data_IF_903430238694
#
_entry.id   IF_903430238694
#
_cell.length_a   1.000
_cell.length_b   1.000
_cell.length_c   1.000
_cell.angle_alpha   90.00
_cell.angle_beta   90.00
_cell.angle_gamma   90.00
#
_symmetry.space_group_name_H-M   'P 1'
#
loop_
_entity.id
_entity.type
_entity.pdbx_description
1 polymer ?
#
# COMPACT_ATOMS: atom_id res chain seq x y z
N UNK A 1 -38.35 -37.54 14.59
CA UNK A 1 -38.88 -38.13 14.29
C UNK A 1 -39.87 -37.25 13.40
N UNK A 2 -40.34 -36.27 14.22
CA UNK A 2 -41.91 -35.59 13.82
C UNK A 2 -41.30 -34.38 13.03
N UNK A 3 -40.13 -33.88 13.06
CA UNK A 3 -39.48 -32.96 12.46
C UNK A 3 -39.03 -33.14 10.95
N UNK A 4 -38.55 -34.52 10.41
CA UNK A 4 -38.25 -35.15 9.40
C UNK A 4 -39.57 -35.54 8.98
N UNK A 5 -40.60 -36.09 9.16
CA UNK A 5 -41.79 -36.38 8.73
C UNK A 5 -42.59 -35.03 8.34
N UNK A 6 -42.22 -34.07 9.05
CA UNK A 6 -42.72 -32.77 8.71
C UNK A 6 -41.92 -31.86 7.38
N UNK A 7 -41.16 -32.51 7.29
CA UNK A 7 -40.04 -31.74 6.09
C UNK A 7 -40.43 -32.57 4.69
N UNK A 8 -40.53 -33.52 5.31
CA UNK A 8 -41.00 -34.67 4.36
C UNK A 8 -42.87 -34.29 3.55
N UNK A 9 -43.11 -34.00 4.62
CA UNK A 9 -44.71 -33.47 3.80
C UNK A 9 -44.71 -32.38 3.46
N UNK A 10 -43.57 -31.33 3.67
CA UNK A 10 -43.85 -29.84 3.23
C UNK A 10 -42.45 -29.71 2.47
N UNK A 11 -42.07 -31.00 1.53
CA UNK A 11 -40.80 -30.78 0.63
C UNK A 11 -40.76 -29.54 -0.25
N UNK A 12 -41.52 -28.65 -0.71
CA UNK A 12 -41.42 -27.56 -1.60
C UNK A 12 -41.42 -26.54 -0.81
N UNK A 13 -41.43 -26.50 0.64
CA UNK A 13 -41.75 -25.36 1.69
C UNK A 13 -40.25 -25.54 1.83
N UNK A 14 -39.38 -26.74 2.70
CA UNK A 14 -37.99 -27.33 2.72
C UNK A 14 -37.20 -26.29 1.82
N UNK A 15 -37.27 -27.20 0.52
CA UNK A 15 -36.38 -26.50 -0.46
C UNK A 15 -36.29 -25.54 -0.92
N UNK A 16 -37.50 -24.34 -0.94
CA UNK A 16 -37.76 -23.05 -1.18
C UNK A 16 -36.83 -22.10 0.15
N UNK A 17 -36.86 -22.42 1.49
CA UNK A 17 -36.21 -22.09 2.20
C UNK A 17 -35.15 -22.21 2.39
N UNK A 18 -34.49 -23.51 2.11
CA UNK A 18 -33.03 -23.72 1.76
C UNK A 18 -32.46 -22.51 0.65
N UNK A 19 -33.23 -22.48 -0.25
CA UNK A 19 -32.31 -21.74 -1.59
C UNK A 19 -32.87 -20.45 -1.17
N UNK A 20 -34.13 -20.05 -0.29
CA UNK A 20 -33.37 -18.63 0.53
C UNK A 20 -32.65 -18.43 0.78
N UNK A 21 -32.49 -19.29 2.06
CA UNK A 21 -30.88 -19.14 2.74
C UNK A 21 -29.57 -18.89 2.08
N UNK A 22 -29.35 -20.00 1.44
CA UNK A 22 -28.43 -19.76 0.47
C UNK A 22 -28.49 -18.83 -0.55
N UNK A 23 -29.16 -17.91 -0.45
CA UNK A 23 -29.10 -16.48 -2.17
C UNK A 23 -28.88 -15.53 -0.73
N UNK A 24 -30.04 -15.22 0.22
CA UNK A 24 -29.30 -14.69 1.51
C UNK A 24 -27.43 -14.51 1.85
N UNK A 25 -27.17 -16.20 2.00
CA UNK A 25 -25.43 -16.23 2.33
C UNK A 25 -24.95 -15.61 1.58
N UNK A 26 -24.97 -15.89 -0.13
CA UNK A 26 -24.37 -15.51 -1.08
C UNK A 26 -23.99 -13.95 -1.29
N UNK A 27 -25.48 -13.12 -1.17
CA UNK A 27 -25.68 -11.64 -1.00
C UNK A 27 -25.32 -11.07 0.60
N UNK A 28 -25.10 -12.01 1.44
CA UNK A 28 -23.90 -11.64 3.02
C UNK A 28 -22.85 -11.52 2.28
N UNK A 29 -22.34 -12.58 1.63
CA UNK A 29 -20.37 -12.90 1.68
C UNK A 29 -20.29 -11.52 0.88
N UNK A 30 -21.11 -10.95 0.00
CA UNK A 30 -20.57 -10.02 -0.98
C UNK A 30 -20.47 -8.43 -0.05
N UNK A 31 -21.10 -8.69 1.03
CA UNK A 31 -20.67 -7.35 2.42
C UNK A 31 -19.60 -7.71 2.94
N UNK A 32 -19.13 -8.86 3.13
CA UNK A 32 -17.86 -9.47 4.19
C UNK A 32 -16.64 -8.64 3.19
N UNK A 33 -16.03 -7.69 4.29
CA UNK A 33 -14.52 -7.35 3.57
C UNK A 33 -13.70 -8.12 3.06
N UNK A 34 -13.42 -8.70 1.94
CA UNK A 34 -12.28 -9.34 1.61
C UNK A 34 -10.95 -9.00 1.74
N UNK A 35 -10.42 -8.32 2.98
CA UNK A 35 -9.34 -7.97 3.29
C UNK A 35 -8.55 -8.81 3.87
N UNK A 36 -6.78 -9.86 3.22
CA UNK A 36 -6.51 -10.64 3.97
C UNK A 36 -5.47 -9.49 4.82
N UNK A 37 -5.33 -8.42 4.62
CA UNK A 37 -4.28 -7.80 5.43
C UNK A 37 -5.16 -6.15 5.62
N UNK A 38 -5.05 -5.92 6.46
CA UNK A 38 -5.69 -4.52 6.74
C UNK A 38 -4.99 -3.62 6.15
N UNK A 39 -5.72 -2.50 5.22
CA UNK A 39 -4.63 -1.22 4.41
C UNK A 39 -3.95 -0.80 6.01
N UNK A 40 -2.29 -0.87 5.47
CA UNK A 40 -1.59 -0.06 6.46
C UNK A 40 -1.88 1.24 6.96
N UNK A 41 -2.56 1.72 8.00
CA UNK A 41 -2.36 2.79 8.52
C UNK A 41 -1.27 4.17 8.73
N UNK A 42 -0.17 3.29 8.19
CA UNK A 42 1.33 3.67 8.31
C UNK A 42 1.39 5.16 7.45
N UNK A 43 1.86 5.96 7.84
CA UNK A 43 1.61 7.88 7.59
C UNK A 43 2.69 7.72 5.96
N UNK A 44 3.90 6.31 6.67
CA UNK A 44 5.04 6.05 6.08
C UNK A 44 5.07 5.72 4.72
N UNK A 45 6.00 6.72 3.64
CA UNK A 45 5.92 6.01 2.65
C UNK A 45 7.73 6.60 1.54
N UNK A 46 7.90 5.73 1.08
CA UNK A 46 9.05 4.69 0.62
C UNK A 46 9.43 5.21 -0.98
N UNK A 47 10.30 6.08 -0.79
CA UNK A 47 10.42 6.67 -2.40
C UNK A 47 11.90 6.10 -2.84
N UNK A 48 11.85 4.58 -3.49
CA UNK A 48 13.42 4.76 -4.21
C UNK A 48 13.71 4.79 -5.43
N UNK A 49 14.68 4.92 -5.85
CA UNK A 49 15.59 6.11 -6.62
C UNK A 49 16.55 5.17 -7.12
N UNK A 50 16.44 4.38 -8.48
CA UNK A 50 17.29 3.45 -8.90
C UNK A 50 17.66 3.64 -9.93
N UNK A 51 19.47 4.47 -10.29
CA UNK A 51 19.99 4.44 -11.56
C UNK A 51 20.56 3.29 -11.99
N UNK A 52 21.31 3.60 -12.99
CA UNK A 52 21.89 3.01 -14.35
C UNK A 52 23.14 2.12 -12.92
N UNK A 53 23.00 1.15 -13.46
CA UNK A 53 24.75 0.22 -12.38
C UNK A 53 25.74 1.25 -12.99
N UNK A 54 26.71 1.57 -12.01
CA UNK A 54 27.79 2.05 -12.44
C UNK A 54 27.72 3.44 -12.39
N UNK A 55 26.80 4.05 -11.73
CA UNK A 55 25.93 5.19 -11.74
C UNK A 55 26.95 5.73 -10.47
N UNK A 56 28.18 6.92 -10.64
CA UNK A 56 28.31 7.83 -9.31
C UNK A 56 27.62 8.10 -8.52
N UNK A 57 28.27 8.08 -6.61
CA UNK A 57 27.67 8.55 -5.74
C UNK A 57 26.78 9.99 -6.11
N UNK A 58 27.86 11.12 -6.50
CA UNK A 58 27.40 12.65 -6.99
C UNK A 58 26.16 12.36 -7.82
N UNK A 59 25.87 11.72 -8.40
CA UNK A 59 24.99 11.84 -9.68
C UNK A 59 23.41 11.09 -9.29
N UNK A 60 23.98 10.31 -7.73
CA UNK A 60 22.70 9.79 -7.43
C UNK A 60 22.26 11.28 -6.35
N UNK A 61 23.31 11.49 -5.74
CA UNK A 61 23.00 12.53 -4.90
C UNK A 61 21.98 13.96 -5.53
N UNK A 62 23.08 14.20 -6.43
CA UNK A 62 22.06 15.07 -7.23
C UNK A 62 19.95 14.95 -7.77
N UNK A 63 20.15 13.59 -8.02
CA UNK A 63 18.78 12.93 -8.27
C UNK A 63 17.89 12.83 -6.98
N UNK A 64 18.46 12.90 -5.85
CA UNK A 64 17.74 12.66 -4.40
C UNK A 64 17.63 14.66 -4.17
N UNK A 65 18.05 15.23 -4.49
CA UNK A 65 18.30 16.72 -4.21
C UNK A 65 17.18 16.86 -5.08
N UNK A 66 17.47 16.42 -6.71
CA UNK A 66 15.57 17.03 -7.03
C UNK A 66 14.60 16.32 -6.68
N UNK A 67 14.46 15.12 -6.16
CA UNK A 67 13.46 14.71 -5.40
C UNK A 67 13.05 15.58 -4.35
N UNK A 68 13.97 15.66 -3.31
CA UNK A 68 13.41 16.37 -2.29
C UNK A 68 13.09 18.08 -2.71
N UNK A 69 13.08 18.65 -4.05
CA UNK A 69 12.93 19.69 -4.40
C UNK A 69 10.62 20.12 -4.03
N UNK A 70 10.90 18.59 -4.70
CA UNK A 70 9.05 18.34 -4.87
C UNK A 70 8.65 18.23 -3.73
N UNK A 71 9.67 17.67 -2.78
CA UNK A 71 8.88 17.52 -1.50
C UNK A 71 8.87 18.68 -0.30
N UNK A 72 10.19 19.52 -0.78
CA UNK A 72 10.25 20.60 0.12
C UNK A 72 8.72 21.84 0.11
N UNK A 73 8.22 22.10 1.16
CA UNK A 73 7.50 22.90 1.31
C UNK A 73 5.92 22.59 1.43
N UNK A 74 5.75 20.66 1.13
CA UNK A 74 5.08 20.43 1.23
C UNK A 74 4.30 20.56 2.18
N UNK A 75 2.75 20.71 2.93
CA UNK A 75 2.13 20.53 3.87
C UNK A 75 1.84 19.49 4.10
N UNK A 76 1.90 18.21 3.08
CA UNK A 76 0.81 17.22 3.80
C UNK A 76 2.42 16.37 4.22
N UNK A 77 3.79 16.65 4.28
CA UNK A 77 4.36 15.83 4.75
C UNK A 77 4.78 16.23 6.05
N UNK A 78 5.30 15.51 6.93
CA UNK A 78 5.55 15.97 8.57
C UNK A 78 7.00 15.97 8.69
N UNK A 79 8.21 15.15 8.20
CA UNK A 79 8.90 15.29 7.72
C UNK A 79 9.60 13.93 6.68
N UNK A 80 10.96 14.20 6.43
CA UNK A 80 11.56 13.41 5.38
C UNK A 80 12.89 12.73 5.97
N UNK A 81 13.45 11.80 5.71
CA UNK A 81 14.99 11.27 5.32
C UNK A 81 15.67 10.94 4.01
N UNK A 82 16.17 11.44 3.75
CA UNK A 82 17.20 10.45 2.93
C UNK A 82 18.47 10.08 2.80
N UNK A 83 18.70 8.88 2.20
CA UNK A 83 19.50 7.81 2.38
C UNK A 83 19.82 7.84 1.04
N UNK A 84 21.31 8.12 0.62
CA UNK A 84 21.72 8.27 -0.38
C UNK A 84 23.10 7.06 -0.30
N UNK A 85 23.24 6.39 -1.58
CA UNK A 85 23.82 5.11 -1.34
C UNK A 85 23.80 3.70 -0.84
N UNK A 86 22.62 4.08 -0.43
CA UNK A 86 22.33 3.12 0.56
C UNK A 86 20.59 2.83 0.63
N UNK A 87 20.09 2.15 1.42
CA UNK A 87 19.03 1.59 1.81
C UNK A 87 18.34 2.62 3.34
N UNK A 88 17.26 2.56 3.62
CA UNK A 88 16.97 2.87 4.97
C UNK A 88 17.42 2.18 6.21
N UNK A 89 17.72 2.17 7.45
CA UNK A 89 17.71 1.34 8.51
C UNK A 89 16.78 0.61 8.52
N UNK A 90 16.61 -1.18 8.88
CA UNK A 90 15.63 -1.75 9.62
C UNK A 90 14.75 -0.79 10.65
N UNK A 91 13.98 -0.55 10.56
CA UNK A 91 13.14 0.15 11.72
C UNK A 91 11.89 -1.05 12.07
N UNK A 92 11.64 -1.17 10.96
CA UNK A 92 10.53 -2.42 11.56
C UNK A 92 10.93 -4.28 10.92
N UNK A 93 10.21 -4.81 11.41
CA UNK A 93 10.92 -6.33 10.86
C UNK A 93 10.42 -6.99 9.39
N UNK A 94 9.16 -6.32 8.60
CA UNK A 94 9.20 -6.67 7.27
C UNK A 94 9.95 -5.47 6.24
N UNK A 95 10.63 -4.63 6.90
CA UNK A 95 11.55 -3.69 6.23
C UNK A 95 12.66 -4.51 5.86
N UNK A 96 13.24 -4.99 4.58
CA UNK A 96 14.14 -5.63 4.01
C UNK A 96 15.36 -4.73 3.50
N UNK A 97 16.70 -4.12 4.27
CA UNK A 97 16.81 -2.80 3.96
C UNK A 97 17.69 -3.38 3.02
N UNK A 98 17.82 -2.14 1.45
CA UNK A 98 19.16 -2.59 0.83
C UNK A 98 20.81 -2.15 0.93
N UNK A 99 21.11 -3.12 0.28
CA UNK A 99 22.63 -2.86 0.74
C UNK A 99 23.02 -1.60 0.26
N UNK A 100 24.42 -1.22 0.59
CA UNK A 100 25.30 -0.11 0.36
C UNK A 100 25.40 -0.23 -1.37
N UNK A 101 24.89 0.44 -1.89
CA UNK A 101 25.14 0.62 -3.85
C UNK A 101 25.06 2.15 -4.05
N UNK A 102 25.93 2.65 -4.64
CA UNK A 102 26.28 4.39 -4.88
C UNK A 102 25.40 4.69 -5.76
N UNK A 103 24.85 3.37 -6.70
CA UNK A 103 23.41 3.79 -7.70
C UNK A 103 22.07 3.96 -7.05
N UNK A 104 21.86 3.37 -5.81
CA UNK A 104 20.72 3.80 -5.26
C UNK A 104 20.35 4.46 -4.23
N UNK A 105 19.26 5.00 -3.58
CA UNK A 105 18.87 5.47 -2.86
C UNK A 105 17.26 5.64 -2.04
N UNK A 106 17.18 5.97 -1.32
CA UNK A 106 15.43 5.86 -0.56
C UNK A 106 15.48 7.29 0.61
N UNK A 107 14.64 7.60 -0.01
CA UNK A 107 13.83 8.27 0.61
C UNK A 107 12.76 8.17 1.55
N UNK A 108 12.79 8.25 2.92
CA UNK A 108 11.90 8.08 3.94
C UNK A 108 10.97 9.26 3.66
N UNK A 109 9.21 9.46 3.32
CA UNK A 109 9.13 9.99 3.84
C UNK A 109 7.69 10.06 4.78
N UNK A 110 7.55 10.72 6.01
CA UNK A 110 6.80 10.67 7.08
C UNK A 110 5.36 11.63 6.62
N UNK A 111 4.16 11.76 6.38
CA UNK A 111 3.02 12.14 6.00
C UNK A 111 2.47 12.39 7.46
N UNK A 112 1.56 13.26 6.96
CA UNK A 112 0.67 13.72 8.14
C UNK A 112 -0.57 12.86 8.12
N UNK A 113 -0.39 12.02 7.50
CA UNK A 113 -1.93 10.83 7.45
C UNK A 113 -1.65 9.84 6.35
N UNK A 114 -3.24 9.07 6.56
CA UNK A 114 -2.97 8.18 5.40
C UNK A 114 -3.77 9.40 3.92
N UNK A 115 -4.06 9.83 4.09
CA UNK A 115 -4.88 10.60 3.13
C UNK A 115 -3.96 11.91 2.67
N UNK A 116 -2.85 12.10 3.50
CA UNK A 116 -1.82 13.14 2.74
C UNK A 116 -0.82 12.41 2.68
N UNK A 117 -0.60 10.68 2.85
CA UNK A 117 0.20 9.82 2.23
C UNK A 117 -0.21 9.32 0.57
N UNK A 118 -1.27 9.55 0.49
CA UNK A 118 -1.88 8.99 -0.88
C UNK A 118 -1.76 10.21 -2.06
N UNK A 119 -2.07 11.41 -1.14
CA UNK A 119 -2.08 12.62 -2.01
C UNK A 119 -0.47 12.83 -2.74
N UNK A 120 0.54 12.71 -1.45
CA UNK A 120 2.34 12.80 -1.74
C UNK A 120 2.64 11.92 -2.68
N UNK A 121 1.86 10.58 -2.88
CA UNK A 121 2.01 9.67 -3.43
C UNK A 121 1.89 9.86 -5.57
N UNK A 122 0.46 10.17 -5.42
CA UNK A 122 0.13 10.62 -6.40
C UNK A 122 0.58 11.75 -7.07
N UNK A 123 1.28 12.47 -6.16
CA UNK A 123 2.29 13.79 -6.71
C UNK A 123 3.85 13.29 -7.48
N UNK A 124 4.31 12.47 -6.21
CA UNK A 124 5.41 11.86 -6.68
C UNK A 124 5.82 10.68 -8.54
N UNK A 125 4.08 10.10 -7.92
CA UNK A 125 4.00 8.90 -9.03
C UNK A 125 3.60 10.04 -10.43
N UNK A 126 3.06 11.21 -11.01
CA UNK A 126 2.99 12.36 -12.10
C UNK A 126 4.10 13.19 -12.11
N UNK A 127 5.09 12.94 -11.15
CA UNK A 127 6.33 13.81 -11.24
C UNK A 127 7.41 12.72 -11.87
N UNK A 128 7.27 11.68 -11.75
CA UNK A 128 7.76 10.29 -12.32
C UNK A 128 7.42 10.50 -13.82
N UNK A 129 6.07 10.11 -14.12
CA UNK A 129 5.24 9.77 -15.22
C UNK A 129 5.94 11.05 -16.24
N UNK A 130 6.61 12.63 -16.33
CA UNK A 130 6.71 13.42 -16.43
C UNK A 130 7.96 13.72 -16.56
N UNK A 131 8.52 12.45 -16.39
CA UNK A 131 10.15 12.53 -16.31
C UNK A 131 10.78 13.61 -15.51
N UNK A 132 10.52 14.22 -14.45
CA UNK A 132 11.18 15.04 -13.59
C UNK A 132 12.09 14.32 -12.43
N UNK A 133 11.79 12.71 -12.58
CA UNK A 133 12.41 11.57 -11.20
C UNK A 133 13.36 10.97 -12.20
#
# INVERSE_FOLDING_TARGET
RAIVRWCVNHRITVVAATVGVFIASVVGFGHVQQQFFPLSERPELFLQLRLPEGTAFNVTEKAVKQAETLLKDDKDIETYTSYVGQGSPRFWLGLNPQLPNEAFAEIVIVAKGVEARERIKAKIENAAADGML
#
